data_IF_840440909853
#
_entry.id   IF_840440909853
#
_cell.length_a   1.000
_cell.length_b   1.000
_cell.length_c   1.000
_cell.angle_alpha   90.00
_cell.angle_beta   90.00
_cell.angle_gamma   90.00
#
_symmetry.space_group_name_H-M   'P 1'
#
loop_
_entity.id
_entity.type
_entity.pdbx_description
1 polymer ?
#
# COMPACT_ATOMS: atom_id res chain seq x y z
N UNK A 1 -6.62 9.90 3.45
CA UNK A 1 -6.03 9.23 1.61
C UNK A 1 -6.51 8.27 1.32
N UNK A 2 -7.31 8.71 0.03
CA UNK A 2 -7.63 7.12 -0.53
C UNK A 2 -7.11 6.37 -1.56
N UNK A 3 -7.16 5.03 -1.88
CA UNK A 3 -6.60 4.22 -2.99
C UNK A 3 -6.54 4.87 -4.24
N UNK A 4 -6.01 4.48 -5.39
CA UNK A 4 -6.21 5.30 -6.66
C UNK A 4 -7.72 4.34 -6.97
N UNK A 5 -8.20 4.44 -8.34
CA UNK A 5 -9.42 3.88 -8.85
C UNK A 5 -9.03 2.47 -8.83
N UNK A 6 -9.63 1.11 -8.78
CA UNK A 6 -9.46 0.12 -9.11
C UNK A 6 -8.79 -0.70 -10.35
N UNK A 7 -9.52 -0.15 -11.29
CA UNK A 7 -9.71 -0.29 -12.58
C UNK A 7 -7.67 0.30 -13.14
N UNK A 8 -7.30 0.73 -12.80
CA UNK A 8 -5.44 0.96 -12.72
C UNK A 8 -4.66 0.26 -11.99
N UNK A 9 -5.36 -0.65 -11.01
CA UNK A 9 -4.71 -1.88 -10.73
C UNK A 9 -3.88 -3.11 -11.32
N UNK A 10 -2.90 -3.28 -11.48
CA UNK A 10 -2.50 -4.62 -12.31
C UNK A 10 -1.70 -5.58 -11.61
N UNK A 11 -2.16 -6.90 -12.19
CA UNK A 11 -0.99 -8.07 -11.00
C UNK A 11 -0.30 -7.34 -10.61
N UNK A 12 0.95 -6.75 -11.02
CA UNK A 12 2.33 -6.42 -10.62
C UNK A 12 2.53 -5.58 -9.15
N UNK A 13 0.88 -4.40 -9.53
CA UNK A 13 1.04 -3.72 -8.34
C UNK A 13 0.63 -4.56 -6.91
N UNK A 14 -0.05 -5.64 -7.60
CA UNK A 14 -0.79 -6.65 -6.30
C UNK A 14 0.62 -6.95 -5.66
N UNK A 15 1.06 -7.49 -6.38
CA UNK A 15 2.32 -8.25 -6.05
C UNK A 15 3.13 -7.48 -5.18
N UNK A 16 3.40 -6.13 -5.48
CA UNK A 16 4.47 -5.01 -5.07
C UNK A 16 3.51 -4.65 -3.34
N UNK A 17 2.13 -4.31 -3.58
CA UNK A 17 1.63 -3.87 -2.51
C UNK A 17 1.74 -5.04 -1.72
N UNK A 18 1.40 -6.10 -1.90
CA UNK A 18 1.52 -7.95 -0.68
C UNK A 18 2.77 -7.57 -0.49
N UNK A 19 4.43 -6.82 -1.23
CA UNK A 19 5.49 -7.30 -0.33
C UNK A 19 5.67 -5.74 0.35
N UNK A 20 5.32 -5.27 0.02
CA UNK A 20 5.14 -3.88 1.04
C UNK A 20 4.81 -4.10 2.03
N UNK A 21 3.30 -4.59 2.19
CA UNK A 21 2.40 -5.01 3.39
C UNK A 21 3.21 -5.77 4.75
N UNK A 22 4.11 -6.79 3.44
CA UNK A 22 4.86 -7.94 4.81
C UNK A 22 6.31 -7.18 5.32
N UNK A 23 6.59 -6.36 4.08
CA UNK A 23 7.41 -5.39 4.87
C UNK A 23 7.30 -4.74 5.57
N UNK A 24 6.34 -3.76 6.03
CA UNK A 24 5.89 -3.60 7.10
C UNK A 24 5.11 -3.96 8.21
N UNK A 25 4.93 -5.19 8.24
CA UNK A 25 4.77 -6.28 9.30
C UNK A 25 6.43 -6.95 9.85
N UNK A 26 7.46 -7.27 9.08
CA UNK A 26 8.59 -7.15 9.22
C UNK A 26 8.97 -6.25 10.07
N UNK A 27 8.63 -4.87 9.86
CA UNK A 27 9.49 -3.54 10.78
C UNK A 27 9.21 -3.55 11.97
N UNK A 28 7.46 -3.35 12.08
CA UNK A 28 7.02 -3.48 12.93
C UNK A 28 7.50 -5.15 14.40
N UNK A 29 7.76 -5.90 13.74
CA UNK A 29 8.55 -7.28 14.29
C UNK A 29 9.78 -6.98 15.16
N UNK A 30 10.55 -5.60 14.11
CA UNK A 30 12.01 -5.16 14.62
C UNK A 30 12.00 -4.38 15.52
N UNK A 31 11.05 -3.12 15.55
CA UNK A 31 10.59 -2.15 16.34
C UNK A 31 10.29 -2.73 17.58
N UNK A 32 9.26 -4.25 18.24
CA UNK A 32 9.07 -4.44 18.85
C UNK A 32 10.09 -5.30 19.92
N UNK A 33 11.17 -5.56 19.11
CA UNK A 33 12.47 -6.72 19.15
C UNK A 33 13.71 -5.70 19.65
N UNK A 34 13.16 -4.18 19.59
CA UNK A 34 14.07 -2.70 20.05
C UNK A 34 13.54 -2.52 21.10
N UNK A 35 12.19 -2.21 21.62
CA UNK A 35 11.48 -1.53 22.50
C UNK A 35 12.30 -2.86 23.81
N UNK A 36 12.42 -3.92 23.12
CA UNK A 36 12.08 -5.06 24.29
C UNK A 36 13.76 -4.88 24.61
N UNK A 37 14.41 -4.97 23.53
CA UNK A 37 15.88 -5.33 23.95
C UNK A 37 16.96 -4.23 24.15
N UNK A 38 15.76 -2.99 24.08
CA UNK A 38 16.95 -1.33 23.73
C UNK A 38 17.85 -1.45 22.24
N UNK A 39 18.12 -0.39 22.27
CA UNK A 39 18.97 -0.07 21.11
C UNK A 39 20.76 -0.50 21.52
N UNK A 40 21.06 -0.90 22.33
CA UNK A 40 22.30 -1.13 22.74
C UNK A 40 22.14 -2.16 23.23
N UNK A 41 22.77 -3.83 22.86
CA UNK A 41 22.83 -4.57 23.54
C UNK A 41 24.59 -5.17 23.75
N UNK A 42 24.73 -5.41 25.33
CA UNK A 42 26.41 -5.24 25.26
C UNK A 42 27.13 -4.28 25.30
N UNK A 43 26.18 -2.96 24.76
CA UNK A 43 27.56 -1.73 24.77
C UNK A 43 27.66 -1.69 23.18
N UNK A 44 27.07 -2.38 22.31
CA UNK A 44 26.90 -2.54 21.01
C UNK A 44 25.63 -2.08 20.44
N UNK A 45 25.73 -1.75 19.10
CA UNK A 45 24.28 -1.59 18.78
C UNK A 45 23.35 -2.82 18.46
N UNK A 46 22.36 -2.95 19.02
CA UNK A 46 21.17 -4.09 18.60
C UNK A 46 20.95 -3.93 16.87
N UNK A 47 21.65 -5.14 16.44
CA UNK A 47 21.65 -5.64 15.20
C UNK A 47 20.13 -5.52 14.19
N UNK A 48 19.36 -5.30 15.18
CA UNK A 48 18.17 -5.24 14.43
C UNK A 48 17.52 -3.61 14.22
N UNK A 49 18.14 -2.77 15.03
CA UNK A 49 18.22 -1.58 14.35
C UNK A 49 18.79 -1.32 12.82
N UNK A 50 20.00 -1.72 12.53
CA UNK A 50 20.83 -2.24 11.22
C UNK A 50 19.79 -2.58 10.64
N UNK A 51 19.09 -3.78 10.66
CA UNK A 51 18.04 -4.43 9.98
C UNK A 51 16.15 -3.56 9.73
N UNK A 52 16.75 -3.14 10.32
CA UNK A 52 14.88 -2.16 10.50
C UNK A 52 15.71 -0.95 9.06
N UNK A 53 16.88 -0.76 9.50
CA UNK A 53 17.30 0.56 8.70
C UNK A 53 17.48 -0.08 7.06
N UNK A 54 17.54 -1.00 6.49
CA UNK A 54 17.46 -1.74 5.52
C UNK A 54 16.24 -2.11 5.24
N UNK A 55 15.26 -2.63 5.91
CA UNK A 55 13.86 -2.73 5.44
C UNK A 55 13.34 -1.71 4.83
N UNK A 56 13.17 0.04 6.00
CA UNK A 56 12.75 1.15 5.39
C UNK A 56 13.12 1.28 4.21
N UNK A 57 14.83 1.29 3.74
CA UNK A 57 14.87 1.64 2.58
C UNK A 57 14.72 0.93 1.49
N UNK A 58 14.62 -0.51 1.55
CA UNK A 58 13.53 -1.32 1.19
C UNK A 58 11.76 -1.01 0.64
N UNK A 59 11.39 -0.80 1.66
CA UNK A 59 10.05 -0.65 1.85
C UNK A 59 9.43 0.96 0.89
N UNK A 60 10.73 1.27 0.93
CA UNK A 60 10.90 3.20 0.42
C UNK A 60 10.92 2.65 -1.29
N UNK A 61 11.99 1.56 -1.69
CA UNK A 61 12.55 1.39 -3.27
C UNK A 61 10.77 0.78 -3.74
N UNK A 62 10.33 0.35 -2.85
CA UNK A 62 9.18 -0.63 -3.02
C UNK A 62 7.87 0.27 -3.50
N UNK A 63 7.90 0.99 -2.49
CA UNK A 63 6.31 2.21 -2.62
C UNK A 63 6.58 2.96 -3.69
N UNK A 64 7.63 3.05 -4.34
CA UNK A 64 8.56 4.49 -5.60
C UNK A 64 7.67 3.60 -6.78
N UNK A 65 8.53 2.63 -6.74
CA UNK A 65 8.19 1.22 -7.55
C UNK A 65 6.24 1.33 -8.04
N UNK A 66 5.52 0.94 -6.84
CA UNK A 66 4.67 0.66 -6.85
C UNK A 66 3.89 2.14 -8.01
N UNK A 67 4.22 3.00 -7.19
CA UNK A 67 3.74 4.68 -7.70
C UNK A 67 4.11 4.62 -9.50
N UNK A 68 5.40 4.53 -9.53
CA UNK A 68 5.99 4.65 -11.23
C UNK A 68 5.20 3.47 -11.99
N UNK A 69 4.85 1.78 -11.98
CA UNK A 69 4.29 1.32 -12.40
C UNK A 69 2.18 1.84 -12.25
N UNK A 70 2.00 2.77 -11.56
CA UNK A 70 0.93 3.27 -11.96
C UNK A 70 0.92 4.38 -13.01
N UNK A 71 2.04 5.01 -12.87
CA UNK A 71 1.86 5.94 -13.98
C UNK A 71 2.49 5.47 -15.59
N UNK A 72 2.97 4.43 -15.51
CA UNK A 72 3.32 3.72 -17.05
C UNK A 72 1.91 2.93 -17.57
N UNK A 73 0.72 2.59 -16.40
CA UNK A 73 -0.27 2.25 -16.78
C UNK A 73 -1.31 3.01 -16.96
N UNK A 74 -1.44 4.39 -16.51
CA UNK A 74 -2.47 5.09 -16.92
C UNK A 74 -1.86 6.63 -17.57
N UNK A 75 -0.77 6.31 -17.84
CA UNK A 75 -0.11 7.59 -18.61
C UNK A 75 -0.21 9.50 -17.31
N UNK A 76 0.31 10.07 -17.89
CA UNK A 76 0.88 11.38 -17.19
C UNK A 76 0.03 11.38 -15.80
N UNK A 77 -0.23 11.94 -14.58
CA UNK A 77 -0.94 12.27 -13.81
C UNK A 77 -1.89 13.49 -14.36
N UNK A 78 -2.32 13.60 -15.51
CA UNK A 78 -3.07 14.71 -15.99
C UNK A 78 -4.85 13.65 -16.70
N UNK A 79 -4.25 12.81 -17.17
CA UNK A 79 -5.17 11.94 -17.25
C UNK A 79 -5.80 10.92 -16.18
N UNK A 80 -5.32 10.58 -15.04
CA UNK A 80 -5.71 9.98 -14.08
C UNK A 80 -6.83 10.99 -13.23
N UNK A 81 -6.84 12.11 -13.03
CA UNK A 81 -7.80 12.97 -12.69
C UNK A 81 -9.61 12.81 -13.20
N UNK A 82 -9.47 12.80 -14.67
CA UNK A 82 -11.05 12.13 -15.17
C UNK A 82 -11.29 11.14 -14.66
N UNK A 83 -10.53 9.48 -14.83
CA UNK A 83 -10.90 7.88 -14.15
C UNK A 83 -11.23 8.45 -12.34
N UNK A 84 -10.32 9.45 -11.72
CA UNK A 84 -10.58 9.25 -10.43
C UNK A 84 -11.86 9.96 -10.37
N UNK A 85 -12.23 11.44 -10.99
CA UNK A 85 -13.35 11.98 -10.65
C UNK A 85 -14.91 10.98 -10.94
N UNK A 86 -14.81 10.17 -12.33
CA UNK A 86 -15.68 9.02 -12.56
C UNK A 86 -15.86 7.88 -11.45
N UNK A 87 -14.82 7.27 -10.95
CA UNK A 87 -14.32 6.36 -10.04
C UNK A 87 -15.27 7.61 -8.41
N UNK A 88 -15.28 8.56 -8.06
CA UNK A 88 -15.59 9.47 -6.78
C UNK A 88 -17.37 9.19 -7.35
N UNK A 89 -17.36 9.68 -8.49
CA UNK A 89 -18.95 9.19 -8.93
C UNK A 89 -19.82 8.16 -8.90
N UNK A 90 -18.84 6.82 -9.47
CA UNK A 90 -19.59 5.62 -8.99
C UNK A 90 -19.82 5.47 -7.52
N UNK A 91 -18.54 5.56 -7.48
CA UNK A 91 -18.86 5.50 -5.52
C UNK A 91 -20.11 6.37 -4.51
N UNK A 92 -20.63 7.39 -4.92
CA UNK A 92 -21.57 8.22 -4.47
C UNK A 92 -22.85 7.86 -4.74
N UNK A 93 -22.92 6.26 -6.56
CA UNK A 93 -24.07 5.95 -6.35
C UNK A 93 -23.87 4.55 -5.45
N UNK A 94 -24.30 4.28 -4.18
CA UNK A 94 -24.11 3.71 -3.26
C UNK A 94 -25.72 2.39 -3.79
N UNK A 95 -26.41 3.06 -4.28
CA UNK A 95 -27.57 1.61 -5.21
C UNK A 95 -27.37 1.21 -6.40
N UNK A 96 -26.62 0.79 -7.00
CA UNK A 96 -26.56 0.43 -8.43
C UNK A 96 -27.59 -0.93 -8.12
N UNK A 97 -29.11 -0.40 -9.03
CA UNK A 97 -29.72 -1.40 -8.73
C UNK A 97 -29.43 -2.92 -9.58
N UNK A 98 -28.86 -2.82 -10.30
CA UNK A 98 -27.47 -3.86 -11.15
C UNK A 98 -27.33 -5.04 -10.21
N UNK A 99 -27.18 -4.30 -8.84
CA UNK A 99 -26.37 -5.87 -7.72
C UNK A 99 -27.44 -6.05 -6.82
N UNK A 100 -27.57 -6.73 -6.70
CA UNK A 100 -29.06 -7.31 -6.04
C UNK A 100 -28.71 -7.54 -4.20
N UNK A 101 -29.20 -6.56 -3.35
CA UNK A 101 -28.99 -6.15 -1.96
C UNK A 101 -29.70 -7.23 -1.28
N UNK A 102 -29.44 -7.56 0.24
CA UNK A 102 -30.66 -8.07 0.81
C UNK A 102 -32.46 -7.69 0.96
N UNK A 103 -32.08 -6.55 0.54
CA UNK A 103 -33.84 -5.47 0.26
C UNK A 103 -34.15 -5.61 -0.89
N UNK A 104 -33.78 -6.48 -2.15
CA UNK A 104 -33.79 -6.26 -2.92
C UNK A 104 -34.66 -8.10 -3.57
N UNK A 105 -34.55 -8.72 -2.42
CA UNK A 105 -34.59 -10.29 -2.77
C UNK A 105 -36.39 -10.53 -2.12
N UNK A 106 -36.74 -9.74 -1.25
CA UNK A 106 -38.11 -9.63 -1.15
C UNK A 106 -39.36 -9.37 -1.53
#
# INVERSE_FOLDING_TARGET
MTARPRDTWTDADLVLAGNLARAYADMETLQESIERDGMLIEGKINPACDLLDKMTRRALATGRQLMVATIATVGKAQDIHKGAALERGARQHEDDDLIPTLGTLQ
#
